data_IF_062477389784
#
_entry.id   IF_062477389784
#
_cell.length_a   1.000
_cell.length_b   1.000
_cell.length_c   1.000
_cell.angle_alpha   90.00
_cell.angle_beta   90.00
_cell.angle_gamma   90.00
#
_symmetry.space_group_name_H-M   'P 1'
#
loop_
_entity.id
_entity.type
_entity.pdbx_description
1 polymer ?
#
# COMPACT_ATOMS: atom_id res chain seq x y z
N UNK A 1 21.56 12.12 6.13
CA UNK A 1 22.76 11.04 6.96
C UNK A 1 22.64 11.08 8.28
N UNK A 2 22.79 12.42 8.95
CA UNK A 2 23.33 12.59 10.67
C UNK A 2 22.03 12.02 11.17
N UNK A 3 20.75 12.77 10.63
CA UNK A 3 19.76 12.40 11.58
C UNK A 3 19.20 10.90 11.16
N UNK A 4 19.24 10.33 10.01
CA UNK A 4 19.12 9.08 9.88
C UNK A 4 20.12 8.05 11.17
N UNK A 5 21.18 8.71 11.64
CA UNK A 5 22.16 7.70 12.18
C UNK A 5 21.43 7.83 13.91
N UNK A 6 21.29 9.08 14.05
CA UNK A 6 20.14 9.59 15.33
C UNK A 6 19.06 8.06 15.44
N UNK A 7 18.06 8.45 14.29
CA UNK A 7 16.71 7.29 14.85
C UNK A 7 17.54 5.72 14.76
N UNK A 8 18.71 5.52 13.31
CA UNK A 8 19.12 4.33 14.24
C UNK A 8 19.36 3.72 15.34
N UNK A 9 19.90 5.07 16.02
CA UNK A 9 20.78 4.75 17.79
C UNK A 9 19.57 4.71 18.49
N UNK A 10 18.41 4.90 18.03
CA UNK A 10 17.39 5.39 19.29
C UNK A 10 16.70 3.35 19.39
N UNK A 11 16.45 3.59 20.74
CA UNK A 11 15.58 2.03 20.64
C UNK A 11 14.41 1.73 20.13
N UNK A 12 14.04 2.56 19.63
CA UNK A 12 12.65 2.41 18.60
C UNK A 12 12.69 1.59 17.47
N UNK A 13 11.71 0.57 17.51
CA UNK A 13 12.20 -0.82 16.65
C UNK A 13 11.24 -0.16 15.34
N UNK A 14 11.49 -0.75 13.94
CA UNK A 14 10.94 -0.18 12.91
C UNK A 14 11.70 -0.24 11.35
N UNK A 15 10.83 0.34 10.36
CA UNK A 15 11.48 0.64 9.31
C UNK A 15 11.28 1.49 9.06
N UNK A 16 11.98 2.87 8.80
CA UNK A 16 11.75 4.40 8.37
C UNK A 16 12.31 5.12 7.52
N UNK A 17 11.85 6.27 7.18
CA UNK A 17 12.28 6.93 5.95
C UNK A 17 12.87 8.31 6.84
N UNK A 18 14.28 8.51 7.01
CA UNK A 18 14.53 10.06 7.85
C UNK A 18 14.79 10.86 6.78
N UNK A 19 14.18 11.91 6.41
CA UNK A 19 14.23 13.06 5.60
C UNK A 19 13.62 14.45 6.28
N UNK A 20 14.53 15.66 6.05
CA UNK A 20 14.43 16.79 6.56
C UNK A 20 13.55 16.75 8.01
N UNK A 21 14.72 16.25 8.83
CA UNK A 21 13.93 16.23 10.26
C UNK A 21 12.79 15.33 10.32
N UNK A 22 12.31 14.75 9.57
CA UNK A 22 10.79 13.33 9.94
C UNK A 22 11.32 12.76 10.15
N UNK A 23 10.55 12.06 10.55
CA UNK A 23 10.69 10.30 10.80
C UNK A 23 9.29 9.34 10.34
N UNK A 24 9.43 8.96 9.00
CA UNK A 24 8.32 8.28 8.58
C UNK A 24 7.93 7.07 8.37
N UNK A 25 7.13 5.97 8.74
CA UNK A 25 6.75 4.83 8.32
C UNK A 25 7.19 4.21 6.91
N UNK A 26 8.47 3.67 6.77
CA UNK A 26 8.57 2.95 5.60
C UNK A 26 7.47 2.31 4.66
N UNK A 27 6.39 1.97 5.01
CA UNK A 27 5.47 1.68 3.89
C UNK A 27 4.56 2.90 3.75
N UNK A 28 4.43 3.78 4.26
CA UNK A 28 3.80 5.35 4.25
C UNK A 28 4.90 6.11 3.43
N UNK A 29 6.18 5.99 3.30
CA UNK A 29 6.68 7.06 2.82
C UNK A 29 6.62 7.40 1.04
N UNK A 30 6.29 8.80 0.76
CA UNK A 30 6.13 8.97 -0.57
C UNK A 30 6.59 10.11 -1.03
N UNK A 31 7.49 10.03 -2.24
CA UNK A 31 8.01 11.43 -2.38
C UNK A 31 7.04 12.25 -3.11
N UNK A 32 7.07 13.51 -2.34
CA UNK A 32 6.13 14.37 -3.13
C UNK A 32 6.52 16.13 -3.42
N UNK A 33 8.36 16.33 -4.20
CA UNK A 33 8.55 16.88 -4.20
C UNK A 33 10.11 16.45 -5.05
N UNK A 34 10.72 17.15 -6.13
CA UNK A 34 11.78 16.41 -6.76
C UNK A 34 13.02 17.07 -6.48
N UNK A 35 13.16 18.65 -5.80
CA UNK A 35 14.28 19.52 -6.30
C UNK A 35 14.29 20.25 -4.41
N UNK A 36 12.94 20.71 -3.81
CA UNK A 36 13.32 20.82 -2.38
C UNK A 36 13.20 19.99 -1.25
N UNK A 37 13.89 20.31 -0.08
CA UNK A 37 14.56 19.38 0.93
C UNK A 37 13.06 18.60 1.40
N UNK A 38 12.36 19.45 1.79
CA UNK A 38 11.00 18.94 2.42
C UNK A 38 10.15 18.06 1.06
N UNK A 39 11.12 16.83 0.79
CA UNK A 39 10.84 16.22 -0.38
C UNK A 39 9.90 15.07 -0.20
N UNK A 40 9.91 14.28 0.69
CA UNK A 40 8.95 13.20 0.92
C UNK A 40 7.89 13.45 2.29
N UNK A 41 6.99 12.42 2.55
CA UNK A 41 5.71 12.66 3.20
C UNK A 41 5.23 11.72 3.99
N UNK A 42 4.38 11.36 4.47
CA UNK A 42 3.79 10.13 5.21
C UNK A 42 2.54 10.25 4.71
N UNK A 43 1.97 9.02 3.74
CA UNK A 43 0.57 9.12 3.09
C UNK A 43 -0.61 8.47 4.41
N UNK A 44 -1.23 8.63 4.06
CA UNK A 44 -2.34 8.34 5.28
C UNK A 44 -1.54 8.12 6.76
N UNK A 45 -0.70 8.68 6.98
CA UNK A 45 -0.57 8.32 8.59
C UNK A 45 0.15 9.48 9.51
N UNK A 46 0.12 9.79 10.41
CA UNK A 46 1.18 10.59 11.30
C UNK A 46 2.68 10.28 10.77
N UNK A 47 3.49 11.34 10.90
CA UNK A 47 4.52 11.06 11.09
C UNK A 47 5.10 10.28 12.36
N UNK A 48 6.11 9.35 12.26
CA UNK A 48 6.53 8.58 13.62
C UNK A 48 7.29 9.16 14.50
N UNK A 49 7.34 10.43 14.02
CA UNK A 49 8.83 11.24 15.26
C UNK A 49 9.76 12.51 14.36
N UNK A 50 9.94 13.13 15.08
CA UNK A 50 10.88 14.50 14.47
C UNK A 50 12.34 13.99 15.23
N UNK A 51 12.90 14.62 14.32
CA UNK A 51 14.87 14.82 14.80
C UNK A 51 14.95 16.17 15.33
N UNK A 52 15.72 16.31 16.61
CA UNK A 52 15.71 17.35 17.45
C UNK A 52 16.91 17.65 17.49
N UNK A 53 17.67 18.71 18.36
CA UNK A 53 19.13 18.79 18.19
C UNK A 53 19.01 17.58 19.71
N UNK A 54 18.51 17.15 20.73
CA UNK A 54 18.34 16.11 22.17
C UNK A 54 18.51 15.04 21.37
N UNK A 55 17.74 14.91 20.30
CA UNK A 55 17.79 13.19 19.59
C UNK A 55 16.67 13.14 18.73
N UNK A 56 15.71 12.13 19.06
CA UNK A 56 14.18 11.62 18.29
C UNK A 56 13.22 12.09 19.46
N UNK A 57 12.05 12.84 19.12
CA UNK A 57 11.11 12.81 19.40
C UNK A 57 9.92 12.08 18.96
N UNK A 58 9.75 10.77 19.63
CA UNK A 58 8.74 10.33 18.85
C UNK A 58 7.32 10.49 19.17
N UNK A 59 6.22 10.15 18.31
CA UNK A 59 4.78 10.43 18.33
C UNK A 59 4.31 8.83 19.00
N UNK A 60 4.01 8.90 20.44
CA UNK A 60 3.41 7.76 20.59
C UNK A 60 1.97 7.25 19.89
N UNK A 61 1.20 8.30 19.99
CA UNK A 61 0.24 8.04 19.20
C UNK A 61 -0.03 7.84 18.02
N UNK A 62 0.86 7.83 16.97
CA UNK A 62 1.15 7.19 15.27
C UNK A 62 1.85 6.00 15.64
N UNK A 63 2.77 5.74 16.60
CA UNK A 63 3.35 4.84 17.12
C UNK A 63 2.50 3.22 17.40
N UNK A 64 1.88 3.70 18.01
CA UNK A 64 0.54 2.88 18.83
C UNK A 64 -0.52 2.57 17.61
N UNK A 65 -0.96 3.10 16.84
CA UNK A 65 -1.83 3.33 15.41
C UNK A 65 -1.37 2.51 14.47
N UNK A 66 0.18 2.80 14.28
CA UNK A 66 0.72 1.74 13.60
C UNK A 66 1.00 0.55 13.81
N UNK A 67 1.33 0.11 15.09
CA UNK A 67 1.65 -1.13 15.83
C UNK A 67 0.24 -1.89 15.91
N UNK A 68 -1.10 -0.84 16.02
CA UNK A 68 -1.96 -1.92 15.63
C UNK A 68 -2.76 -2.20 14.52
N UNK A 69 -2.08 -1.54 13.65
CA UNK A 69 -2.44 -1.96 11.96
C UNK A 69 -1.41 -3.06 11.66
N UNK A 70 -0.17 -3.00 12.03
CA UNK A 70 0.44 -4.13 11.93
C UNK A 70 0.00 -5.03 12.59
N UNK A 71 -0.68 -5.50 13.53
CA UNK A 71 -1.42 -6.38 14.35
C UNK A 71 -2.35 -7.33 13.46
N UNK A 72 -3.35 -6.51 13.05
CA UNK A 72 -4.16 -6.58 12.20
C UNK A 72 -3.54 -7.63 11.26
N UNK A 73 -2.48 -7.08 10.16
CA UNK A 73 -1.83 -7.40 9.38
C UNK A 73 -1.57 -9.10 9.49
N UNK A 74 -0.44 -8.91 10.96
CA UNK A 74 0.39 -10.01 11.58
C UNK A 74 -1.27 -11.20 11.52
N UNK A 75 -2.36 -10.94 11.97
CA UNK A 75 -3.46 -11.60 12.43
C UNK A 75 -3.85 -12.61 11.43
N UNK A 76 -4.40 -11.71 10.05
CA UNK A 76 -4.63 -11.96 9.02
C UNK A 76 -3.54 -12.82 7.99
N UNK A 77 -2.03 -12.87 8.38
CA UNK A 77 -1.17 -13.80 7.44
C UNK A 77 -1.12 -14.63 8.45
N UNK A 78 -0.90 -14.97 9.91
CA UNK A 78 -1.03 -15.95 10.98
C UNK A 78 -2.64 -17.06 10.85
N UNK A 79 -3.86 -16.73 10.01
CA UNK A 79 -4.87 -17.56 9.63
C UNK A 79 -4.55 -18.29 8.48
N UNK A 80 -4.01 -17.37 7.67
CA UNK A 80 -3.17 -18.09 6.24
C UNK A 80 -2.61 -19.54 6.38
N UNK A 81 -1.75 -19.09 7.46
CA UNK A 81 -0.81 -19.77 7.68
C UNK A 81 -0.74 -20.92 8.89
N UNK A 82 -1.69 -20.53 9.09
CA UNK A 82 -2.19 -21.84 10.34
C UNK A 82 -1.59 -21.57 11.44
N UNK A 83 -0.55 -20.75 11.90
CA UNK A 83 0.23 -20.27 13.18
C UNK A 83 -0.58 -19.74 14.02
N UNK A 84 -0.61 -19.80 15.38
CA UNK A 84 -1.16 -19.39 16.26
C UNK A 84 -1.04 -17.88 16.68
N UNK A 85 -1.41 -16.48 17.01
CA UNK A 85 -1.40 -15.86 16.93
C UNK A 85 -0.85 -15.22 18.16
N UNK A 86 -0.97 -15.33 18.95
CA UNK A 86 -0.53 -15.62 20.24
C UNK A 86 0.76 -16.04 20.68
N UNK A 87 1.43 -17.16 19.61
CA UNK A 87 2.80 -17.76 19.95
C UNK A 87 3.66 -16.20 19.42
N UNK A 88 3.22 -15.45 19.22
CA UNK A 88 4.27 -14.34 18.48
C UNK A 88 5.42 -13.90 19.17
N UNK A 89 5.43 -14.51 20.33
CA UNK A 89 6.95 -13.87 20.85
C UNK A 89 7.47 -14.82 20.61
N UNK A 90 7.59 -16.25 20.63
CA UNK A 90 8.73 -17.46 19.89
C UNK A 90 8.94 -17.27 18.71
N UNK A 91 8.27 -16.93 17.82
CA UNK A 91 8.11 -17.45 16.40
C UNK A 91 10.19 -16.61 15.98
N UNK A 92 10.70 -17.38 14.84
CA UNK A 92 11.97 -16.82 14.59
C UNK A 92 11.95 -15.56 13.76
N UNK A 93 13.21 -14.96 13.71
CA UNK A 93 12.70 -13.58 12.81
C UNK A 93 12.61 -14.46 11.30
N UNK A 94 11.57 -13.87 10.68
CA UNK A 94 11.64 -14.80 8.83
C UNK A 94 11.83 -13.40 8.34
N UNK A 95 13.00 -13.52 7.13
CA UNK A 95 13.15 -12.91 5.98
C UNK A 95 12.57 -13.26 5.01
N UNK A 96 11.60 -12.09 4.51
CA UNK A 96 10.51 -12.03 3.21
C UNK A 96 11.89 -11.34 1.95
N UNK A 97 12.47 -12.79 1.50
CA UNK A 97 13.46 -11.97 0.37
C UNK A 97 13.40 -11.91 -1.05
N UNK A 98 11.79 -12.87 -0.98
CA UNK A 98 11.52 -12.80 -2.28
C UNK A 98 10.63 -12.21 -2.60
N UNK A 99 10.71 -10.80 -3.50
CA UNK A 99 9.85 -10.19 -4.36
C UNK A 99 9.27 -11.02 -5.55
N UNK A 100 8.08 -10.63 -5.67
CA UNK A 100 7.58 -10.97 -7.10
C UNK A 100 7.16 -10.08 -8.31
N UNK A 101 8.38 -10.33 -8.92
CA UNK A 101 8.56 -9.31 -10.16
C UNK A 101 7.28 -9.01 -11.43
N UNK A 102 6.57 -9.94 -11.36
CA UNK A 102 5.12 -10.04 -12.13
C UNK A 102 3.99 -9.47 -11.68
N UNK A 103 4.34 -8.33 -11.14
CA UNK A 103 2.81 -6.95 -10.91
C UNK A 103 3.31 -6.10 -11.68
N UNK A 104 1.74 -6.08 -12.52
CA UNK A 104 1.86 -4.67 -13.35
C UNK A 104 1.03 -3.71 -12.47
N UNK A 105 1.63 -2.47 -12.59
CA UNK A 105 0.95 -1.31 -12.20
C UNK A 105 0.15 -0.86 -12.79
N UNK A 106 -0.95 -0.53 -13.28
CA UNK A 106 -1.59 0.28 -14.06
C UNK A 106 -2.47 1.69 -13.47
N UNK A 107 -1.98 2.91 -13.92
CA UNK A 107 -2.61 4.19 -13.60
C UNK A 107 -3.78 3.94 -14.55
N UNK A 108 -4.63 4.73 -13.91
CA UNK A 108 -6.21 4.71 -14.76
C UNK A 108 -5.89 6.22 -15.25
N UNK A 109 -6.25 6.55 -16.44
CA UNK A 109 -6.11 7.69 -16.91
C UNK A 109 -7.89 7.82 -17.75
N UNK A 110 -8.45 8.94 -18.10
CA UNK A 110 -9.92 9.29 -18.59
C UNK A 110 -9.47 9.10 -20.42
N UNK A 111 -9.86 7.90 -20.81
CA UNK A 111 -9.64 7.44 -22.14
C UNK A 111 -8.94 5.65 -22.09
N UNK A 112 -8.85 5.13 -21.44
CA UNK A 112 -7.84 3.89 -20.64
C UNK A 112 -8.53 2.72 -21.80
N UNK A 113 -8.33 2.01 -22.24
CA UNK A 113 -9.03 1.27 -22.94
C UNK A 113 -8.94 -0.32 -22.15
N UNK A 114 -10.14 -1.41 -22.22
CA UNK A 114 -10.14 -2.44 -21.65
C UNK A 114 -8.55 -3.38 -21.62
N UNK A 115 -8.49 -3.30 -22.58
CA UNK A 115 -7.07 -3.91 -23.92
C UNK A 115 -5.66 -4.22 -22.89
N UNK A 116 -5.83 -2.92 -22.43
CA UNK A 116 -4.57 -2.76 -21.60
C UNK A 116 -4.18 -3.84 -20.20
N UNK A 117 -5.39 -3.92 -19.49
CA UNK A 117 -5.67 -4.56 -18.56
C UNK A 117 -5.43 -6.15 -19.04
N UNK A 118 -5.70 -6.34 -20.16
CA UNK A 118 -5.79 -7.62 -20.24
C UNK A 118 -3.95 -8.53 -21.17
N UNK A 119 -3.35 -7.38 -21.30
CA UNK A 119 -1.95 -7.84 -21.96
C UNK A 119 -1.38 -8.43 -20.21
N UNK A 120 -1.75 -8.16 -19.04
CA UNK A 120 -1.41 -8.76 -17.65
C UNK A 120 -1.29 -10.70 -18.35
N UNK A 121 -2.45 -10.80 -18.83
CA UNK A 121 -2.32 -11.95 -19.28
C UNK A 121 -1.52 -12.46 -19.74
N UNK A 122 -1.69 -12.24 -21.32
CA UNK A 122 -0.77 -12.23 -22.52
C UNK A 122 0.56 -12.77 -21.92
N UNK A 123 1.48 -11.60 -21.14
CA UNK A 123 2.65 -11.50 -20.81
C UNK A 123 2.73 -12.14 -19.37
N UNK A 124 2.23 -12.82 -18.80
CA UNK A 124 2.19 -14.24 -17.76
C UNK A 124 1.96 -13.13 -16.76
N UNK A 125 1.78 -12.44 -16.26
CA UNK A 125 1.76 -11.53 -14.76
C UNK A 125 0.66 -12.13 -13.71
N UNK A 126 1.03 -11.72 -12.70
CA UNK A 126 0.45 -13.03 -12.01
C UNK A 126 -0.30 -11.67 -10.81
N UNK A 127 -0.28 -10.96 -10.80
CA UNK A 127 -1.34 -9.90 -10.01
C UNK A 127 -1.25 -8.55 -11.97
N UNK A 128 -2.31 -7.78 -11.22
CA UNK A 128 -2.38 -6.33 -11.27
C UNK A 128 -2.70 -5.62 -10.21
N UNK A 129 -1.71 -4.13 -10.05
CA UNK A 129 -2.21 -3.02 -9.69
C UNK A 129 -3.25 -2.15 -10.16
N UNK A 130 -3.91 -1.86 -9.53
CA UNK A 130 -5.10 -0.71 -10.47
C UNK A 130 -4.73 0.61 -9.43
N UNK A 131 -4.41 1.75 -10.04
CA UNK A 131 -4.42 3.27 -9.24
C UNK A 131 -5.10 3.52 -10.23
N UNK A 132 -5.95 4.05 -9.09
CA UNK A 132 -7.75 4.26 -9.80
C UNK A 132 -8.25 5.50 -9.25
N UNK A 133 -9.38 5.93 -9.83
CA UNK A 133 -9.50 7.49 -9.24
C UNK A 133 -10.34 7.85 -8.01
N UNK A 134 -10.48 9.07 -7.40
CA UNK A 134 -10.96 9.37 -6.34
C UNK A 134 -11.01 8.05 -4.89
N UNK A 135 -12.06 7.91 -4.51
CA UNK A 135 -11.90 6.45 -3.27
C UNK A 135 -12.45 4.89 -4.09
N UNK A 136 -11.17 4.67 -5.17
CA UNK A 136 -11.17 3.90 -5.81
C UNK A 136 -12.42 3.37 -7.03
N UNK A 137 -12.32 2.41 -6.83
CA UNK A 137 -13.43 1.62 -8.02
C UNK A 137 -12.63 1.10 -9.40
N UNK A 138 -13.47 0.60 -10.40
CA UNK A 138 -12.97 0.41 -11.83
C UNK A 138 -14.49 0.51 -12.69
N UNK A 139 -14.11 1.62 -13.56
CA UNK A 139 -15.49 1.90 -14.58
C UNK A 139 -15.98 0.80 -15.23
N UNK A 140 -17.54 0.82 -15.16
CA UNK A 140 -17.95 -0.54 -15.94
C UNK A 140 -19.15 0.07 -16.61
N UNK A 141 -19.04 1.54 -17.22
CA UNK A 141 -20.09 2.20 -17.89
C UNK A 141 -19.44 2.06 -19.30
N UNK A 142 -19.85 1.78 -20.51
CA UNK A 142 -20.06 2.23 -21.94
C UNK A 142 -19.44 3.69 -22.54
N UNK A 143 -18.75 3.63 -23.16
CA UNK A 143 -17.73 3.06 -24.35
C UNK A 143 -16.33 2.03 -23.68
N UNK A 144 -15.80 2.32 -22.50
CA UNK A 144 -14.69 2.36 -22.00
C UNK A 144 -15.27 1.17 -20.56
N UNK A 145 -16.02 0.05 -20.45
CA UNK A 145 -16.38 -1.00 -19.19
C UNK A 145 -14.85 -1.73 -19.19
N UNK A 146 -14.31 -1.84 -18.18
CA UNK A 146 -13.41 -2.08 -17.57
C UNK A 146 -13.45 -3.52 -16.91
N UNK A 147 -14.66 -3.24 -16.21
CA UNK A 147 -15.29 -4.34 -15.63
C UNK A 147 -14.68 -6.24 -15.96
N UNK A 148 -15.13 -6.19 -17.32
CA UNK A 148 -15.26 -7.95 -17.92
C UNK A 148 -13.57 -7.97 -18.22
N UNK A 149 -12.77 -7.24 -18.47
CA UNK A 149 -11.41 -7.34 -18.19
C UNK A 149 -10.87 -7.65 -16.89
N UNK A 150 -11.43 -7.71 -15.93
CA UNK A 150 -10.75 -6.90 -14.46
C UNK A 150 -11.39 -8.62 -13.93
N UNK A 151 -12.87 -9.07 -14.98
CA UNK A 151 -13.48 -10.22 -14.17
C UNK A 151 -12.51 -11.66 -15.24
N UNK A 152 -12.08 -10.92 -16.14
CA UNK A 152 -11.39 -11.90 -16.79
C UNK A 152 -9.97 -12.35 -16.04
N UNK A 153 -9.25 -11.29 -16.04
CA UNK A 153 -8.21 -11.41 -14.93
C UNK A 153 -8.10 -12.32 -13.87
N UNK A 154 -9.42 -12.14 -13.06
CA UNK A 154 -9.83 -12.72 -12.20
C UNK A 154 -9.76 -14.25 -12.50
N UNK A 155 -10.91 -14.77 -13.22
CA UNK A 155 -10.80 -16.20 -13.66
C UNK A 155 -9.94 -16.55 -14.35
N UNK A 156 -8.36 -16.16 -14.74
CA UNK A 156 -7.34 -16.47 -15.07
C UNK A 156 -6.52 -16.85 -13.92
N UNK A 157 -6.72 -16.43 -12.79
CA UNK A 157 -6.03 -16.45 -11.35
C UNK A 157 -5.40 -15.44 -11.44
N UNK A 158 -5.03 -14.18 -12.06
CA UNK A 158 -4.55 -13.13 -11.79
C UNK A 158 -5.02 -12.47 -10.64
N UNK A 159 -4.44 -12.30 -9.63
CA UNK A 159 -4.71 -11.23 -8.67
C UNK A 159 -4.86 -9.82 -9.03
N UNK A 160 -6.22 -8.83 -9.06
CA UNK A 160 -6.58 -7.60 -9.16
C UNK A 160 -6.43 -7.10 -7.71
N UNK A 161 -5.98 -5.64 -7.62
CA UNK A 161 -5.68 -4.83 -6.31
C UNK A 161 -6.00 -3.57 -7.03
N UNK A 162 -6.95 -2.46 -6.06
CA UNK A 162 -7.21 -1.27 -6.80
C UNK A 162 -6.52 -0.74 -5.51
N UNK A 163 -5.48 -0.11 -5.49
CA UNK A 163 -5.18 1.63 -4.50
C UNK A 163 -5.91 2.96 -5.56
N UNK A 164 -5.53 3.99 -4.95
CA UNK A 164 -6.23 5.46 -5.34
C UNK A 164 -4.69 6.54 -6.18
N UNK A 165 -5.14 7.02 -6.81
CA UNK A 165 -4.43 8.12 -7.32
C UNK A 165 -4.36 9.82 -6.51
N UNK A 166 -5.30 9.32 -5.33
CA UNK A 166 -5.49 10.57 -4.27
C UNK A 166 -4.49 10.47 -3.12
N UNK A 167 -3.74 11.36 -2.90
CA UNK A 167 -2.90 11.04 -1.86
C UNK A 167 -3.51 11.02 -0.33
N UNK A 168 -4.67 11.46 -0.11
CA UNK A 168 -5.30 11.47 1.12
C UNK A 168 -6.79 10.30 0.91
N UNK A 169 -6.70 10.06 2.18
CA UNK A 169 -8.07 9.23 2.61
C UNK A 169 -8.23 7.77 2.00
N UNK A 170 -7.20 7.36 1.39
CA UNK A 170 -7.62 5.93 0.46
C UNK A 170 -8.23 5.66 -0.20
N UNK A 171 -7.91 4.01 -0.53
CA UNK A 171 -9.26 3.79 -1.41
C UNK A 171 -10.22 3.13 -0.83
N UNK A 172 -11.42 3.68 -0.68
CA UNK A 172 -12.56 2.85 0.12
C UNK A 172 -13.92 2.28 -1.17
N UNK A 173 -13.67 1.13 -1.90
CA UNK A 173 -14.59 0.72 -2.53
C UNK A 173 -16.22 0.39 -2.24
N UNK A 174 -15.93 0.90 -0.93
CA UNK A 174 -17.54 0.74 -0.56
C UNK A 174 -18.14 1.79 -0.48
N UNK A 175 -17.81 2.65 -1.22
CA UNK A 175 -18.19 4.40 -1.35
C UNK A 175 -19.30 4.73 -2.61
N UNK A 176 -18.55 3.67 -3.20
CA UNK A 176 -19.83 4.40 -4.83
C UNK A 176 -19.43 2.95 -5.29
N UNK A 177 -20.88 2.78 -6.35
CA UNK A 177 -21.37 1.97 -7.12
C UNK A 177 -20.03 1.30 -7.78
N UNK A 178 -19.21 1.89 -8.59
CA UNK A 178 -17.84 1.54 -8.85
C UNK A 178 -16.62 0.18 -8.26
N UNK A 179 -16.78 0.91 -7.07
CA UNK A 179 -16.15 0.24 -6.06
C UNK A 179 -16.38 -1.24 -5.55
N UNK A 180 -18.34 -0.97 -5.77
CA UNK A 180 -18.59 -1.94 -4.79
C UNK A 180 -18.71 -3.30 -5.73
N UNK A 181 -18.66 -2.74 -7.41
CA UNK A 181 -18.90 -3.93 -8.33
C UNK A 181 -17.37 -4.33 -8.48
N UNK A 182 -16.51 -3.72 -8.64
CA UNK A 182 -15.13 -3.93 -8.26
C UNK A 182 -14.55 -4.72 -7.12
N UNK A 183 -15.55 -4.70 -6.23
CA UNK A 183 -15.52 -5.73 -5.05
C UNK A 183 -16.35 -7.16 -5.82
N UNK A 184 -17.49 -6.66 -5.96
CA UNK A 184 -18.47 -7.93 -6.36
C UNK A 184 -17.73 -9.16 -7.19
N UNK A 185 -16.73 -8.45 -8.21
CA UNK A 185 -15.82 -8.93 -9.21
C UNK A 185 -14.61 -9.77 -8.52
N UNK A 186 -14.49 -9.48 -7.34
CA UNK A 186 -13.13 -10.43 -6.65
C UNK A 186 -11.61 -9.65 -6.05
N UNK A 187 -12.06 -7.99 -6.76
CA UNK A 187 -11.06 -7.04 -6.49
C UNK A 187 -10.51 -6.87 -5.10
N UNK A 188 -9.22 -6.72 -4.66
CA UNK A 188 -8.96 -6.77 -3.38
C UNK A 188 -8.26 -5.20 -3.53
N UNK A 189 -8.99 -4.74 -2.41
CA UNK A 189 -9.03 -3.10 -1.90
C UNK A 189 -7.80 -2.87 -1.08
N UNK A 190 -7.08 -2.12 -1.33
CA UNK A 190 -5.49 -1.68 -0.50
C UNK A 190 -5.86 -0.45 0.69
N UNK A 191 -7.19 -0.22 0.36
CA UNK A 191 -7.86 0.74 1.59
C UNK A 191 -6.67 2.34 1.53
N UNK A 192 -5.53 2.14 2.67
CA UNK A 192 -4.77 3.33 3.11
C UNK A 192 -3.75 2.80 2.24
N UNK A 193 -2.67 1.99 2.01
CA UNK A 193 -1.54 1.57 1.58
C UNK A 193 -0.99 2.41 0.41
N UNK A 194 -0.21 2.91 0.37
CA UNK A 194 1.03 3.38 -0.74
C UNK A 194 0.83 2.41 -2.24
N UNK A 195 1.03 2.53 -2.82
CA UNK A 195 1.17 1.40 -4.29
C UNK A 195 2.52 1.00 -4.18
N UNK A 196 3.35 1.86 -3.41
CA UNK A 196 4.65 1.53 -2.98
C UNK A 196 4.62 0.00 -2.14
N UNK A 197 3.63 0.07 -1.15
CA UNK A 197 3.68 -0.48 -0.39
C UNK A 197 2.16 -1.92 -0.51
N UNK A 198 1.52 -1.69 -1.55
CA UNK A 198 0.29 -2.49 -2.03
C UNK A 198 0.76 -3.81 -2.64
#
# INVERSE_FOLDING_TARGET
>A
LIDSFKVAASSQPGVFVVFDGKVIFGDRANKKKTKSFDAFWSVNAAYAGKVCEEGVKWDKTALEAEGARIRQVWNLIAERVNINPEEKASLPVVLYDKLDPKVLLVKLYPGIEPEILLFAKERGYHSVLIESFGAGGVTFRKPRNLLPAVEELIKSGIKVAVTTQVPFDGADLTRYEVGVKALEAGVISMGTDTKESA
#
